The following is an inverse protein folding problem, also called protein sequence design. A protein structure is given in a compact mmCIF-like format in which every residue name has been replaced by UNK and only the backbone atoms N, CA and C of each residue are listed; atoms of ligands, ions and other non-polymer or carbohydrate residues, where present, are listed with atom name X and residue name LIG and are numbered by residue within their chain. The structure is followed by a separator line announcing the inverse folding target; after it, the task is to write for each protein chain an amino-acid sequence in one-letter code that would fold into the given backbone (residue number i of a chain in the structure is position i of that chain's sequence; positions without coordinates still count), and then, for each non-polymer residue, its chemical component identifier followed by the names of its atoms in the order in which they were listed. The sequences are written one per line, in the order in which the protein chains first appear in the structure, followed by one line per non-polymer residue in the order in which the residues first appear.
data_IF_313681685241
#
_entry.id   IF_313681685241
#
_cell.length_a   1.000
_cell.length_b   1.000
_cell.length_c   1.000
_cell.angle_alpha   90.00
_cell.angle_beta   90.00
_cell.angle_gamma   90.00
#
_symmetry.space_group_name_H-M   'P 1'
#
loop_
_entity.id
_entity.type
_entity.pdbx_description
1 polymer ?
#
# COMPACT_ATOMS: atom_id res chain seq x y z
N UNK A 1 1.93 -13.53 11.69
CA UNK A 1 2.20 -14.48 10.73
C UNK A 1 3.58 -13.89 10.70
N UNK A 2 4.59 -15.31 11.20
CA UNK A 2 5.72 -15.36 11.57
C UNK A 2 6.11 -17.21 11.26
N UNK A 3 5.00 -18.00 11.04
CA UNK A 3 5.68 -19.54 11.45
C UNK A 3 5.99 -19.78 10.13
N UNK A 4 5.82 -19.63 8.99
CA UNK A 4 6.07 -20.24 7.41
C UNK A 4 8.07 -20.56 7.38
N UNK A 5 8.62 -19.41 7.93
CA UNK A 5 10.04 -19.68 7.54
C UNK A 5 10.30 -20.31 8.97
N UNK A 6 9.98 -20.38 9.92
CA UNK A 6 10.18 -21.44 11.06
C UNK A 6 10.00 -22.87 10.69
N UNK A 7 8.61 -23.10 10.04
CA UNK A 7 8.26 -24.97 9.59
C UNK A 7 8.84 -24.82 8.53
N UNK A 8 9.35 -24.03 7.38
CA UNK A 8 10.32 -24.41 6.32
C UNK A 8 11.90 -24.98 6.40
N UNK A 9 12.49 -24.46 7.36
CA UNK A 9 14.02 -24.60 7.95
C UNK A 9 13.83 -25.17 9.35
N UNK A 10 12.88 -25.81 10.35
CA UNK A 10 13.02 -26.48 11.36
C UNK A 10 13.37 -25.24 12.31
N UNK A 11 13.63 -24.25 12.90
CA UNK A 11 14.10 -23.15 13.38
C UNK A 11 13.38 -23.33 14.79
N UNK A 12 14.08 -23.13 16.22
CA UNK A 12 13.35 -23.28 17.01
C UNK A 12 12.24 -22.06 17.60
N UNK A 13 11.28 -22.21 18.62
CA UNK A 13 11.16 -20.68 18.59
C UNK A 13 11.22 -19.53 18.73
N UNK A 14 12.45 -19.43 19.59
CA UNK A 14 12.90 -18.35 20.28
C UNK A 14 14.31 -17.57 18.99
N UNK A 15 14.50 -18.30 18.03
CA UNK A 15 15.53 -18.14 16.74
C UNK A 15 14.91 -17.16 15.92
N UNK A 16 15.76 -16.00 15.77
CA UNK A 16 15.60 -14.71 14.79
C UNK A 16 15.98 -15.46 13.76
N UNK A 17 14.64 -14.89 13.05
CA UNK A 17 13.73 -15.38 11.51
C UNK A 17 13.96 -14.12 10.61
N UNK A 18 15.07 -13.29 11.00
CA UNK A 18 15.07 -12.25 9.96
C UNK A 18 15.84 -12.46 9.08
N UNK A 19 16.47 -13.36 8.48
CA UNK A 19 18.15 -13.97 7.77
C UNK A 19 16.75 -14.65 7.13
N UNK A 20 16.58 -15.66 7.63
CA UNK A 20 15.35 -15.93 6.77
C UNK A 20 14.37 -15.76 5.32
N UNK A 21 14.10 -14.61 5.64
CA UNK A 21 12.85 -13.89 5.13
C UNK A 21 13.86 -13.19 3.98
N UNK A 22 15.24 -12.87 3.89
CA UNK A 22 15.93 -12.47 2.96
C UNK A 22 16.10 -13.17 2.28
N UNK A 23 16.66 -14.30 2.60
CA UNK A 23 17.36 -15.70 1.92
C UNK A 23 16.06 -16.17 1.02
N UNK A 24 14.98 -15.77 1.62
CA UNK A 24 13.30 -16.52 1.08
C UNK A 24 13.30 -15.45 -0.32
N UNK A 25 13.84 -14.48 0.09
CA UNK A 25 13.82 -13.13 -0.70
C UNK A 25 11.63 -12.58 -0.40
N UNK A 26 11.45 -12.96 0.74
CA UNK A 26 9.95 -12.66 1.48
C UNK A 26 10.35 -11.37 1.93
N UNK A 27 8.81 -10.35 1.96
CA UNK A 27 8.52 -9.68 3.09
C UNK A 27 8.04 -9.55 4.58
N UNK A 28 8.76 -9.20 5.22
CA UNK A 28 9.04 -8.81 6.53
C UNK A 28 7.03 -8.56 6.49
N UNK A 29 6.79 -9.13 8.34
CA UNK A 29 5.30 -9.06 8.00
C UNK A 29 4.54 -7.67 8.32
N UNK A 30 5.59 -6.67 8.91
CA UNK A 30 5.06 -4.93 8.20
C UNK A 30 5.11 -4.79 6.74
N UNK A 31 6.08 -5.45 5.68
CA UNK A 31 5.93 -5.20 4.48
C UNK A 31 4.64 -5.93 3.76
N UNK A 32 4.23 -6.52 4.31
CA UNK A 32 3.68 -7.61 4.01
C UNK A 32 1.91 -7.20 4.12
N UNK A 33 1.75 -6.33 5.23
CA UNK A 33 0.51 -5.77 5.38
C UNK A 33 0.74 -4.26 4.78
N UNK A 34 1.23 -3.42 4.44
CA UNK A 34 1.54 -2.29 3.64
C UNK A 34 1.35 -2.84 2.09
N UNK A 35 2.05 -4.47 1.51
CA UNK A 35 1.51 -4.65 0.30
C UNK A 35 0.18 -4.87 0.38
N UNK A 36 -0.22 -5.58 1.07
CA UNK A 36 -1.57 -6.01 1.11
C UNK A 36 -2.63 -5.09 0.74
N UNK A 37 -2.27 -3.51 1.68
CA UNK A 37 -3.12 -2.78 1.88
C UNK A 37 -2.85 -2.01 0.92
N UNK A 38 -1.91 -1.70 -0.04
CA UNK A 38 -1.47 -1.28 -0.99
C UNK A 38 -2.55 -1.65 -2.27
N UNK A 39 -2.25 -2.71 -2.69
CA UNK A 39 -3.15 -3.28 -3.57
C UNK A 39 -4.84 -3.78 -3.53
N UNK A 40 -5.36 -3.67 -2.31
CA UNK A 40 -6.70 -3.29 -2.18
C UNK A 40 -7.00 -2.02 -2.46
N UNK A 41 -6.03 -1.08 -1.78
CA UNK A 41 -6.38 0.17 -2.47
C UNK A 41 -6.80 0.17 -4.02
N UNK A 42 -5.52 0.05 -4.57
CA UNK A 42 -5.23 0.19 -6.04
C UNK A 42 -6.83 -0.98 -6.73
N UNK A 43 -7.27 -1.86 -5.69
CA UNK A 43 -8.43 -2.27 -6.24
C UNK A 43 -9.96 -1.91 -6.43
N UNK A 44 -9.75 -1.23 -4.91
CA UNK A 44 -11.07 -0.48 -4.63
C UNK A 44 -11.08 0.98 -5.11
N UNK A 45 -10.00 1.40 -5.80
CA UNK A 45 -10.18 2.65 -6.22
C UNK A 45 -10.65 1.94 -7.75
N UNK A 46 -9.96 1.10 -8.67
CA UNK A 46 -10.02 0.97 -10.19
C UNK A 46 -11.33 0.33 -10.33
N UNK A 47 -11.80 -1.15 -9.57
CA UNK A 47 -12.61 -1.67 -9.98
C UNK A 47 -13.93 -2.24 -9.31
N UNK A 48 -14.16 -1.22 -8.13
CA UNK A 48 -15.48 -0.60 -7.52
C UNK A 48 -15.37 -1.24 -6.22
N UNK A 49 -15.27 -0.11 -5.52
CA UNK A 49 -14.60 0.48 -4.11
C UNK A 49 -16.00 -0.31 -3.42
N UNK A 50 -16.45 -0.75 -2.07
CA UNK A 50 -17.57 -0.71 -1.26
C UNK A 50 -16.98 1.03 -0.86
N UNK A 51 -18.63 0.90 -1.02
CA UNK A 51 -19.24 2.22 -0.97
C UNK A 51 -18.53 2.90 0.08
N UNK A 52 -18.36 2.65 1.77
CA UNK A 52 -18.20 2.81 2.64
C UNK A 52 -15.96 3.69 2.54
N UNK A 53 -15.71 2.78 1.82
CA UNK A 53 -14.49 3.22 1.26
C UNK A 53 -13.86 4.30 -0.03
N UNK A 54 -15.34 4.45 -0.55
CA UNK A 54 -15.12 5.55 -1.63
C UNK A 54 -15.53 6.87 -0.65
N UNK A 55 -16.70 6.59 0.45
CA UNK A 55 -17.53 7.83 0.95
C UNK A 55 -15.89 8.47 1.72
N UNK A 56 -15.02 7.77 2.22
CA UNK A 56 -13.63 7.81 3.09
C UNK A 56 -12.59 8.44 2.25
N UNK A 57 -13.02 8.08 0.74
CA UNK A 57 -11.50 8.58 -0.19
C UNK A 57 -12.20 9.85 -1.06
N UNK A 58 -12.25 11.07 -0.28
CA UNK A 58 -12.42 12.19 -1.26
C UNK A 58 -11.72 12.77 -2.28
N UNK A 59 -11.96 12.28 -3.25
CA UNK A 59 -11.13 12.78 -4.50
C UNK A 59 -11.25 14.25 -4.93
N UNK A 60 -10.39 14.71 -4.91
CA UNK A 60 -10.03 15.91 -5.69
C UNK A 60 -11.17 16.58 -6.59
N UNK A 61 -11.69 15.80 -7.54
CA UNK A 61 -12.12 16.49 -8.42
C UNK A 61 -13.82 15.95 -8.15
N UNK A 62 -13.98 15.35 -6.92
CA UNK A 62 -15.29 15.85 -6.34
C UNK A 62 -15.78 17.28 -5.53
N UNK A 63 -14.46 17.59 -4.93
CA UNK A 63 -14.44 18.75 -3.89
C UNK A 63 -14.29 19.94 -4.38
N UNK A 64 -13.48 19.93 -5.96
CA UNK A 64 -13.54 21.27 -7.07
C UNK A 64 -13.78 21.07 -8.23
N UNK A 65 -14.67 21.79 -8.58
CA UNK A 65 -15.51 22.14 -9.88
C UNK A 65 -14.29 21.93 -10.81
N UNK A 66 -13.08 22.87 -10.14
CA UNK A 66 -11.81 23.41 -11.33
C UNK A 66 -11.06 21.92 -11.52
N UNK A 67 -11.55 21.66 -13.24
CA UNK A 67 -10.39 20.37 -13.91
C UNK A 67 -8.96 20.87 -14.07
N UNK A 68 -8.42 21.24 -13.45
CA UNK A 68 -6.95 21.80 -13.64
C UNK A 68 -5.71 20.62 -14.28
N UNK A 69 -6.35 19.46 -13.57
CA UNK A 69 -5.47 18.44 -14.55
C UNK A 69 -5.83 17.74 -15.95
N UNK A 70 -5.04 18.03 -17.21
CA UNK A 70 -5.70 17.53 -18.52
C UNK A 70 -4.08 16.02 -18.00
N UNK A 71 -4.76 15.29 -17.49
CA UNK A 71 -4.52 14.07 -17.91
C UNK A 71 -2.93 13.48 -16.78
N UNK A 72 -3.14 13.26 -15.41
CA UNK A 72 -3.36 11.35 -15.17
C UNK A 72 -4.69 11.52 -14.83
N UNK A 73 -4.65 10.36 -13.61
CA UNK A 73 -5.87 10.18 -13.29
C UNK A 73 -5.89 11.06 -11.76
N UNK A 74 -7.01 12.40 -11.30
CA UNK A 74 -6.83 13.07 -10.46
C UNK A 74 -6.73 13.01 -9.02
N UNK A 75 -5.51 13.16 -9.16
CA UNK A 75 -5.01 13.33 -7.80
C UNK A 75 -5.74 13.17 -6.34
N UNK A 76 -5.90 12.95 -5.76
CA UNK A 76 -6.52 12.50 -3.73
C UNK A 76 -5.91 13.84 -3.42
N UNK A 77 -6.95 14.77 -3.01
CA UNK A 77 -6.44 15.99 -2.18
C UNK A 77 -5.91 15.41 -0.71
N UNK A 78 -4.85 15.58 -0.13
CA UNK A 78 -4.66 15.50 1.46
C UNK A 78 -5.86 15.99 2.10
N UNK A 79 -6.53 15.40 2.52
CA UNK A 79 -7.39 16.30 3.51
C UNK A 79 -7.02 16.94 5.00
N UNK A 80 -7.02 18.28 5.00
CA UNK A 80 -6.62 19.25 5.86
C UNK A 80 -6.62 18.44 7.58
N UNK A 81 -6.00 17.47 7.74
CA UNK A 81 -6.42 17.11 9.52
C UNK A 81 -5.52 17.44 10.27
N UNK A 82 -5.65 17.59 11.02
CA UNK A 82 -5.26 17.94 12.98
C UNK A 82 -4.01 16.67 12.91
N UNK A 83 -2.82 17.00 13.38
CA UNK A 83 -1.64 16.40 13.72
C UNK A 83 -1.92 14.95 14.29
N UNK A 84 -3.03 14.85 14.89
CA UNK A 84 -4.33 13.49 15.69
C UNK A 84 -4.39 12.58 14.82
N UNK A 85 -4.88 12.83 13.35
CA UNK A 85 -5.34 12.23 12.45
C UNK A 85 -3.99 11.86 11.50
N UNK A 86 -3.01 12.11 11.33
CA UNK A 86 -1.53 11.96 10.93
C UNK A 86 -1.08 10.73 10.63
N UNK A 87 -1.65 9.82 10.98
CA UNK A 87 -1.73 8.40 11.02
C UNK A 87 -3.31 7.33 10.52
N UNK A 88 -4.18 8.88 10.39
CA UNK A 88 -5.38 8.08 10.00
C UNK A 88 -4.91 6.84 8.63
N UNK A 89 -6.13 6.33 8.17
CA UNK A 89 -5.91 5.22 7.11
C UNK A 89 -6.48 6.14 6.24
N UNK A 90 -7.21 7.47 6.11
CA UNK A 90 -7.24 7.89 4.81
C UNK A 90 -6.06 9.00 4.54
N UNK A 91 -5.01 9.77 5.19
CA UNK A 91 -3.66 10.19 5.11
C UNK A 91 -2.86 9.07 4.35
N UNK A 92 -2.97 7.78 5.10
CA UNK A 92 -1.80 6.93 4.64
C UNK A 92 -2.62 6.58 3.43
N UNK A 93 -3.86 6.09 2.85
CA UNK A 93 -4.04 5.67 1.83
C UNK A 93 -3.81 6.88 0.60
N UNK A 94 -4.05 7.55 0.78
CA UNK A 94 -3.91 9.20 0.28
C UNK A 94 -2.63 8.99 -0.32
N UNK A 95 -1.44 8.92 0.15
CA UNK A 95 -0.02 9.08 0.37
C UNK A 95 0.36 8.34 -0.47
N UNK A 96 0.16 6.53 -0.10
CA UNK A 96 0.14 5.39 -0.88
C UNK A 96 -0.45 5.79 -1.95
N UNK A 97 -1.79 5.76 -3.00
CA UNK A 97 -2.02 6.33 -4.18
C UNK A 97 -1.59 7.16 -5.02
N UNK A 98 -0.96 8.57 -4.38
CA UNK A 98 -0.08 9.53 -4.61
C UNK A 98 0.92 8.60 -5.43
N UNK A 99 1.59 8.19 -4.84
CA UNK A 99 3.03 7.30 -5.41
C UNK A 99 2.88 6.34 -5.69
N UNK A 100 1.31 5.57 -6.48
CA UNK A 100 1.25 4.66 -7.39
C UNK A 100 0.09 4.83 -8.47
N UNK A 101 -0.68 5.80 -8.51
CA UNK A 101 -1.48 6.20 -9.46
C UNK A 101 -0.62 5.70 -11.20
N UNK A 102 0.61 5.75 -11.35
CA UNK A 102 1.09 5.74 -12.88
C UNK A 102 0.96 4.25 -13.05
N UNK A 103 0.58 3.54 -12.26
CA UNK A 103 0.66 1.75 -12.80
C UNK A 103 -0.64 1.65 -13.78
N UNK A 104 -0.16 0.93 -14.80
CA UNK A 104 -1.68 0.74 -15.92
C UNK A 104 -3.14 -0.07 -15.33
N UNK A 105 -1.78 -1.61 -14.89
CA UNK A 105 -2.44 -2.21 -14.64
C UNK A 105 -2.10 -3.30 -12.93
N UNK A 106 -3.23 -3.76 -12.33
CA UNK A 106 -2.99 -4.34 -10.84
C UNK A 106 -2.19 -5.68 -10.80
N UNK A 107 -1.63 -6.43 -12.35
CA UNK A 107 -0.10 -7.29 -12.23
C UNK A 107 0.91 -6.17 -12.07
N UNK A 108 0.94 -5.51 -12.98
CA UNK A 108 1.96 -4.60 -12.87
C UNK A 108 2.71 -3.60 -11.67
N UNK A 109 1.25 -3.20 -11.13
CA UNK A 109 1.42 -2.60 -9.89
C UNK A 109 1.77 -3.52 -9.13
N UNK A 110 1.39 -4.62 -8.77
CA UNK A 110 1.43 -5.81 -7.52
C UNK A 110 3.36 -5.86 -7.86
N UNK A 111 3.88 -6.43 -8.98
CA UNK A 111 5.18 -6.91 -9.12
C UNK A 111 6.11 -5.21 -8.95
N UNK A 112 5.84 -4.36 -9.41
CA UNK A 112 6.52 -2.81 -9.05
C UNK A 112 6.49 -2.84 -7.87
N UNK A 113 5.27 -2.07 -7.03
CA UNK A 113 5.14 -2.26 -5.41
C UNK A 113 6.26 -3.65 -4.71
N UNK A 114 5.77 -5.15 -5.10
CA UNK A 114 6.73 -6.19 -4.49
C UNK A 114 8.21 -5.52 -4.58
N UNK A 115 8.63 -5.47 -5.39
CA UNK A 115 10.06 -4.94 -5.91
C UNK A 115 11.26 -3.42 -5.04
N UNK A 116 9.68 -2.79 -5.23
CA UNK A 116 10.32 -1.55 -4.62
C UNK A 116 10.42 -1.47 -2.32
N UNK A 117 9.03 -2.81 -2.40
CA UNK A 117 9.35 -2.74 -0.61
C UNK A 117 10.09 -3.61 -0.65
N UNK A 118 10.17 -4.70 -1.81
CA UNK A 118 12.04 -5.59 -1.27
C UNK A 118 12.76 -4.76 -1.11
N UNK A 119 13.65 -4.25 -1.77
CA UNK A 119 14.81 -3.17 -2.10
C UNK A 119 14.25 -2.32 -0.26
N UNK A 120 13.31 -1.64 0.01
CA UNK A 120 13.09 -1.14 1.04
C UNK A 120 13.72 -1.81 2.54
N UNK A 121 13.41 -2.90 2.55
CA UNK A 121 13.71 -3.99 3.97
C UNK A 121 15.11 -4.54 3.60
N UNK A 122 15.87 -4.50 2.33
CA UNK A 122 17.34 -4.95 2.67
C UNK A 122 18.10 -3.49 2.85
N UNK A 123 17.69 -2.41 3.03
CA UNK A 123 18.12 -1.20 3.96
C UNK A 123 18.18 -0.68 4.97
#
# INVERSE_FOLDING_TARGET
MTCCPRFIFGIPRDARISHYYTELKWLYPRYRRQYFLATFLYQSIRTQPPSYISQLLSFRSAVHSRNTDPFPPPSTSLPTVNSAFSRSFQIHATNLWNSIRHSPNLYTFKCRYFSLVLSTQSS
#
